data_IF_215590344036
#
_entry.id   IF_215590344036
#
_cell.length_a   1.000
_cell.length_b   1.000
_cell.length_c   1.000
_cell.angle_alpha   90.00
_cell.angle_beta   90.00
_cell.angle_gamma   90.00
#
_symmetry.space_group_name_H-M   'P 1'
#
loop_
_entity.id
_entity.type
_entity.pdbx_description
1 polymer ?
#
# COMPACT_ATOMS: atom_id res chain seq x y z
N UNK A 1 28.13 29.89 -76.81
CA UNK A 1 27.21 30.56 -75.74
C UNK A 1 27.37 28.77 -75.31
N UNK A 2 28.07 28.15 -74.28
CA UNK A 2 27.88 26.94 -73.75
C UNK A 2 27.12 26.19 -72.83
N UNK A 3 26.07 25.78 -72.50
CA UNK A 3 24.70 25.72 -71.41
C UNK A 3 25.80 25.15 -70.27
N UNK A 4 25.89 25.36 -69.27
CA UNK A 4 26.50 25.01 -67.70
C UNK A 4 25.27 23.95 -67.40
N UNK A 5 24.73 22.82 -67.37
CA UNK A 5 24.10 22.58 -65.93
C UNK A 5 23.89 23.36 -64.63
N UNK A 6 22.66 22.89 -64.27
CA UNK A 6 23.36 23.74 -62.50
C UNK A 6 22.44 22.13 -61.88
N UNK A 7 23.98 21.87 -61.12
CA UNK A 7 23.84 20.68 -59.91
C UNK A 7 22.97 20.74 -59.25
N UNK A 8 21.74 20.42 -59.42
CA UNK A 8 20.35 20.29 -58.18
C UNK A 8 21.26 19.73 -56.80
N UNK A 9 21.43 20.59 -55.89
CA UNK A 9 22.05 19.94 -54.77
C UNK A 9 20.72 19.24 -53.83
N UNK A 10 21.11 17.73 -54.21
CA UNK A 10 20.10 16.53 -53.16
C UNK A 10 20.07 17.14 -51.60
N UNK A 11 19.19 18.22 -51.51
CA UNK A 11 18.77 17.91 -49.64
C UNK A 11 18.63 16.61 -48.94
N UNK A 12 19.93 15.64 -48.65
CA UNK A 12 20.22 14.45 -47.65
C UNK A 12 18.84 14.69 -46.83
N UNK A 13 17.96 13.78 -47.07
CA UNK A 13 16.78 14.10 -45.54
C UNK A 13 17.04 13.41 -44.35
N UNK A 14 17.46 14.30 -43.17
CA UNK A 14 17.78 14.43 -41.78
C UNK A 14 16.52 13.23 -41.06
N UNK A 15 15.78 12.22 -41.93
CA UNK A 15 15.13 11.36 -41.88
C UNK A 15 15.96 10.06 -40.72
N UNK A 16 16.97 9.74 -41.79
CA UNK A 16 17.79 8.25 -41.64
C UNK A 16 18.59 8.63 -39.82
N UNK A 17 18.71 9.42 -39.44
CA UNK A 17 19.16 9.76 -38.45
C UNK A 17 18.56 10.14 -36.89
N UNK A 18 17.19 10.55 -37.16
CA UNK A 18 16.16 10.79 -36.42
C UNK A 18 15.40 9.70 -35.83
N UNK A 19 15.30 8.35 -37.11
CA UNK A 19 14.33 7.05 -36.45
C UNK A 19 14.95 6.42 -35.26
N UNK A 20 16.57 6.23 -35.23
CA UNK A 20 17.52 5.56 -34.25
C UNK A 20 17.51 6.19 -33.20
N UNK A 21 17.28 7.82 -33.16
CA UNK A 21 16.76 8.11 -32.28
C UNK A 21 15.67 7.93 -31.45
N UNK A 22 14.97 8.20 -32.06
CA UNK A 22 13.02 7.93 -31.86
C UNK A 22 13.21 6.49 -30.82
N UNK A 23 13.65 6.02 -31.61
CA UNK A 23 13.84 4.32 -31.26
C UNK A 23 13.82 3.95 -29.60
N UNK A 24 15.79 4.90 -29.50
CA UNK A 24 16.47 4.51 -28.45
C UNK A 24 15.30 5.88 -27.12
N UNK A 25 15.11 6.58 -27.36
CA UNK A 25 13.62 7.55 -26.65
C UNK A 25 12.72 6.60 -26.03
N UNK A 26 12.04 5.54 -26.89
CA UNK A 26 10.80 4.78 -27.12
C UNK A 26 11.34 3.54 -26.14
N UNK A 27 12.34 2.99 -26.36
CA UNK A 27 13.35 2.03 -25.46
C UNK A 27 13.28 2.66 -23.84
N UNK A 28 13.95 3.57 -23.87
CA UNK A 28 14.36 3.94 -22.67
C UNK A 28 12.92 4.27 -22.23
N UNK A 29 11.60 5.40 -22.42
CA UNK A 29 10.69 5.17 -22.07
C UNK A 29 10.10 4.44 -21.53
N UNK A 30 9.95 3.06 -22.45
CA UNK A 30 9.14 1.62 -22.16
C UNK A 30 10.06 1.22 -20.99
N UNK A 31 11.63 1.18 -20.81
CA UNK A 31 12.11 0.08 -19.85
C UNK A 31 11.99 1.62 -18.35
N UNK A 32 11.90 2.09 -18.57
CA UNK A 32 11.45 3.32 -17.33
C UNK A 32 10.15 3.34 -16.80
N UNK A 33 8.79 3.39 -17.52
CA UNK A 33 7.77 2.83 -17.43
C UNK A 33 7.32 1.25 -16.54
N UNK A 34 8.21 0.42 -17.17
CA UNK A 34 8.43 -0.77 -16.83
C UNK A 34 8.83 -1.18 -15.29
N UNK A 35 10.00 0.06 -14.96
CA UNK A 35 10.78 -0.10 -13.44
C UNK A 35 10.09 0.71 -12.62
N UNK A 36 9.28 1.84 -13.46
CA UNK A 36 8.33 2.73 -12.51
C UNK A 36 6.82 1.71 -11.50
N UNK A 37 6.42 0.78 -12.69
CA UNK A 37 5.51 -0.14 -11.95
C UNK A 37 5.97 -1.57 -11.77
N UNK A 38 7.25 -1.78 -11.78
CA UNK A 38 7.56 -3.19 -11.37
C UNK A 38 8.59 -4.07 -10.49
N UNK A 39 9.73 -2.32 -10.39
CA UNK A 39 10.26 -2.57 -9.10
C UNK A 39 10.25 -2.13 -8.19
N UNK A 40 10.42 -3.12 -6.80
CA UNK A 40 10.28 -3.03 -5.64
C UNK A 40 11.20 -2.16 -5.38
N UNK A 41 10.30 -1.45 -4.15
CA UNK A 41 11.07 -0.18 -3.61
C UNK A 41 10.69 -0.43 -1.65
N UNK A 42 11.92 -0.63 -0.74
CA UNK A 42 11.55 -0.61 0.74
C UNK A 42 11.96 0.93 0.98
N UNK A 43 10.70 1.38 1.89
CA UNK A 43 10.56 2.47 2.24
C UNK A 43 10.60 2.74 3.76
N UNK A 44 11.45 3.38 4.53
CA UNK A 44 11.45 2.79 5.85
C UNK A 44 10.92 4.31 6.75
N UNK A 45 10.22 4.31 7.94
CA UNK A 45 10.06 5.11 8.29
C UNK A 45 9.72 4.77 10.29
N UNK A 46 9.83 5.99 10.81
CA UNK A 46 10.47 6.36 12.16
C UNK A 46 9.48 7.19 13.15
N UNK A 47 8.11 6.47 12.91
CA UNK A 47 7.04 7.18 13.71
C UNK A 47 7.34 7.16 15.57
N UNK A 48 7.42 8.37 16.19
CA UNK A 48 7.28 8.62 17.65
C UNK A 48 6.80 8.87 18.45
N UNK A 49 6.31 7.82 19.34
CA UNK A 49 5.55 8.33 20.40
C UNK A 49 5.03 8.27 21.78
N UNK A 50 4.96 9.42 22.23
CA UNK A 50 5.27 9.62 24.18
C UNK A 50 4.37 8.33 25.23
N UNK A 51 3.47 7.59 24.60
CA UNK A 51 2.82 6.61 25.04
C UNK A 51 2.89 5.01 24.50
N UNK A 52 3.79 5.30 23.58
CA UNK A 52 4.24 4.12 23.70
C UNK A 52 4.64 2.98 24.32
N UNK A 53 3.89 1.51 24.74
CA UNK A 53 4.46 0.75 25.27
C UNK A 53 6.13 0.41 25.20
N UNK A 54 6.95 0.53 25.94
CA UNK A 54 8.63 0.19 26.11
C UNK A 54 8.99 -0.80 25.32
N UNK A 55 8.30 -2.03 25.68
CA UNK A 55 7.94 -3.17 24.97
C UNK A 55 7.82 -3.12 23.48
N UNK A 56 7.57 -1.99 22.79
CA UNK A 56 7.13 -1.99 21.27
C UNK A 56 8.67 -0.50 21.02
N UNK A 57 9.29 -0.39 21.50
CA UNK A 57 10.19 0.86 20.95
C UNK A 57 11.54 -0.28 20.12
N UNK A 58 11.28 0.17 18.88
CA UNK A 58 12.31 -0.62 18.20
C UNK A 58 11.69 -1.85 17.43
N UNK A 59 9.92 -1.83 17.46
CA UNK A 59 9.28 -2.93 16.82
C UNK A 59 9.20 -2.50 15.45
N UNK A 60 9.48 -3.31 14.06
CA UNK A 60 10.10 -3.59 13.03
C UNK A 60 8.74 -4.30 12.26
N UNK A 61 7.82 -3.48 11.63
CA UNK A 61 6.44 -3.92 11.12
C UNK A 61 6.68 -3.54 9.49
N UNK A 62 6.01 -4.28 8.52
CA UNK A 62 6.25 -4.43 7.63
C UNK A 62 4.66 -4.24 7.12
N UNK A 63 4.17 -3.07 6.38
CA UNK A 63 2.76 -2.90 5.67
C UNK A 63 2.76 -2.74 4.53
N UNK A 64 1.72 -3.69 4.02
CA UNK A 64 1.62 -3.94 2.69
C UNK A 64 0.21 -3.76 2.26
N UNK A 65 -0.23 -3.38 1.31
CA UNK A 65 -0.90 -2.75 0.55
C UNK A 65 -1.58 -2.74 -1.19
N UNK A 66 -2.65 -2.81 -1.56
CA UNK A 66 -2.97 -2.58 -3.04
C UNK A 66 -1.86 -3.33 -3.56
N UNK A 67 -2.46 -4.76 -3.55
CA UNK A 67 -1.82 -5.38 -4.38
C UNK A 67 -2.94 -5.66 -5.60
N UNK A 68 -3.54 -5.75 -5.50
CA UNK A 68 -4.60 -6.05 -6.87
C UNK A 68 -4.31 -6.78 -7.78
N UNK A 69 -4.29 -7.94 -7.50
CA UNK A 69 -3.45 -9.34 -7.91
C UNK A 69 -2.39 -8.96 -8.87
N UNK A 70 -1.12 -8.41 -8.22
CA UNK A 70 -0.34 -7.88 -9.50
C UNK A 70 0.75 -8.88 -8.63
N UNK A 71 1.65 -9.67 -9.20
CA UNK A 71 2.86 -11.08 -8.83
C UNK A 71 3.58 -10.11 -9.04
N UNK A 72 4.92 -10.04 -8.39
CA UNK A 72 6.07 -9.92 -8.20
C UNK A 72 7.19 -10.87 -7.91
N UNK A 73 7.46 -11.48 -9.19
CA UNK A 73 7.92 -12.84 -9.26
C UNK A 73 7.17 -13.57 -9.96
N UNK A 74 7.81 -15.25 -9.97
CA UNK A 74 6.57 -16.32 -9.88
C UNK A 74 6.54 -16.43 -8.40
N UNK A 75 4.87 -16.74 -8.32
CA UNK A 75 4.40 -17.28 -6.93
C UNK A 75 4.80 -15.85 -6.32
N UNK A 76 4.80 -14.64 -6.44
CA UNK A 76 5.70 -13.39 -5.47
C UNK A 76 6.71 -13.73 -4.59
N UNK A 77 7.51 -14.64 -5.33
CA UNK A 77 8.94 -14.82 -4.67
C UNK A 77 10.01 -13.28 -4.30
N UNK A 78 9.65 -12.57 -5.50
CA UNK A 78 10.21 -11.74 -5.04
C UNK A 78 9.75 -10.44 -3.95
N UNK A 79 8.66 -10.39 -3.80
CA UNK A 79 7.89 -9.79 -2.89
C UNK A 79 8.54 -10.35 -1.69
N UNK A 80 8.19 -11.61 -1.07
CA UNK A 80 8.59 -12.58 0.11
C UNK A 80 10.10 -12.20 -0.02
N UNK A 81 10.66 -12.45 -0.78
CA UNK A 81 12.53 -12.08 -0.64
C UNK A 81 12.59 -10.73 -0.11
N UNK A 82 11.84 -9.75 -0.44
CA UNK A 82 11.91 -8.30 0.11
C UNK A 82 11.47 -8.10 1.06
N UNK A 83 10.06 -8.96 1.67
CA UNK A 83 9.90 -8.78 2.83
C UNK A 83 10.43 -9.10 3.98
N UNK A 84 10.85 -10.59 3.28
CA UNK A 84 11.95 -11.32 4.41
C UNK A 84 13.28 -11.06 4.90
N UNK A 85 13.89 -10.22 3.68
CA UNK A 85 15.16 -9.34 3.72
C UNK A 85 15.10 -8.07 5.09
N UNK A 86 13.99 -7.72 4.99
CA UNK A 86 13.44 -6.70 6.50
C UNK A 86 13.27 -7.55 7.48
N UNK A 87 13.60 -8.36 7.93
CA UNK A 87 13.24 -9.37 9.71
C UNK A 87 12.06 -8.76 9.58
N UNK A 88 11.11 -7.84 9.48
CA UNK A 88 9.66 -7.59 10.40
C UNK A 88 9.27 -8.33 11.64
N UNK A 89 8.68 -8.00 12.77
CA UNK A 89 7.94 -9.08 13.52
C UNK A 89 6.51 -8.82 13.62
N UNK A 90 5.96 -8.30 12.75
CA UNK A 90 4.63 -8.31 11.96
C UNK A 90 4.65 -7.72 10.82
N UNK A 91 3.30 -8.33 9.56
CA UNK A 91 2.95 -7.62 8.49
C UNK A 91 1.62 -7.89 8.32
N UNK A 92 1.34 -5.85 8.42
CA UNK A 92 0.09 -6.30 8.19
C UNK A 92 -0.30 -5.52 6.75
N UNK A 93 -1.20 -6.11 6.38
CA UNK A 93 -2.31 -5.95 4.52
C UNK A 93 -3.01 -5.56 4.87
N UNK A 94 -3.12 -4.34 4.31
CA UNK A 94 -4.54 -3.12 4.82
C UNK A 94 -5.15 -3.09 3.08
N UNK A 95 -5.93 -3.87 3.01
CA UNK A 95 -7.19 -4.23 1.74
C UNK A 95 -5.78 -4.56 0.48
N UNK A 96 -7.62 -4.55 -0.51
CA UNK A 96 -7.18 -4.40 -1.80
C UNK A 96 -5.99 -5.36 -2.45
N UNK A 97 -5.98 -7.17 -1.67
CA UNK A 97 -5.53 -8.10 -2.34
C UNK A 97 -5.93 -8.29 -3.95
N UNK A 98 -7.12 -8.45 -4.10
CA UNK A 98 -7.84 -8.57 -5.37
C UNK A 98 -7.95 -7.25 -5.88
N UNK A 99 -8.16 -7.79 -7.66
CA UNK A 99 -8.65 -6.14 -8.44
C UNK A 99 -10.07 -6.50 -8.77
N UNK A 100 -10.97 -5.90 -8.44
CA UNK A 100 -12.29 -5.43 -8.98
C UNK A 100 -12.03 -6.02 -10.72
N UNK A 101 -11.49 -5.20 -11.40
CA UNK A 101 -11.24 -5.06 -13.16
C UNK A 101 -10.38 -6.06 -13.56
N UNK A 102 -9.37 -6.66 -13.02
CA UNK A 102 -8.67 -8.10 -13.35
C UNK A 102 -9.59 -8.95 -12.85
N UNK A 103 -10.16 -9.18 -12.16
CA UNK A 103 -10.62 -10.40 -10.84
C UNK A 103 -9.66 -10.51 -9.73
N UNK A 104 -9.41 -11.63 -9.39
CA UNK A 104 -8.47 -12.40 -8.24
C UNK A 104 -8.44 -13.94 -8.72
N UNK A 105 -7.27 -14.61 -9.38
CA UNK A 105 -7.64 -15.92 -9.31
C UNK A 105 -7.47 -16.41 -7.71
N UNK A 106 -7.94 -17.54 -8.13
CA UNK A 106 -8.65 -18.67 -7.04
C UNK A 106 -7.39 -19.06 -5.66
N UNK A 107 -6.21 -19.12 -6.34
CA UNK A 107 -5.06 -19.80 -5.48
C UNK A 107 -4.52 -18.62 -4.88
N UNK A 108 -4.71 -17.15 -5.90
CA UNK A 108 -3.67 -15.99 -5.66
C UNK A 108 -4.01 -15.62 -3.55
N UNK A 109 -4.89 -15.67 -3.16
CA UNK A 109 -4.89 -15.41 -1.97
C UNK A 109 -4.57 -16.28 -1.47
N UNK A 110 -4.76 -17.66 -1.69
CA UNK A 110 -3.97 -18.60 -0.57
C UNK A 110 -2.10 -18.66 -0.70
N UNK A 111 -1.46 -18.09 -1.78
CA UNK A 111 -0.18 -18.25 -2.34
C UNK A 111 -0.05 -16.80 -1.52
N UNK A 112 -0.39 -16.08 -1.42
CA UNK A 112 -0.03 -14.62 -0.45
C UNK A 112 0.28 -15.05 0.62
N UNK A 113 -1.27 -15.67 1.03
CA UNK A 113 -0.65 -15.80 2.71
C UNK A 113 -0.03 -16.92 3.19
N UNK A 114 0.25 -17.91 2.54
CA UNK A 114 1.02 -19.02 2.80
C UNK A 114 2.92 -17.98 2.67
N UNK A 115 2.89 -17.34 2.23
CA UNK A 115 4.21 -16.98 1.51
C UNK A 115 4.49 -15.70 2.61
N UNK A 116 3.43 -14.96 3.17
CA UNK A 116 3.34 -13.55 4.01
C UNK A 116 3.70 -14.49 5.45
N UNK A 117 2.57 -15.48 5.40
CA UNK A 117 2.49 -16.33 7.10
C UNK A 117 3.70 -16.85 7.66
N UNK A 118 4.80 -16.73 6.89
CA UNK A 118 5.56 -18.33 6.76
C UNK A 118 7.32 -16.97 7.04
N UNK A 119 6.56 -15.60 6.72
CA UNK A 119 7.89 -14.56 7.37
C UNK A 119 7.68 -14.09 8.86
N UNK A 120 6.64 -13.61 8.89
CA UNK A 120 5.74 -12.95 10.46
C UNK A 120 4.77 -13.32 10.44
N UNK A 121 4.31 -13.25 11.64
CA UNK A 121 2.41 -13.03 12.05
C UNK A 121 1.98 -11.81 11.58
N UNK A 122 0.72 -11.96 10.17
CA UNK A 122 0.51 -11.52 9.51
C UNK A 122 -1.11 -11.27 9.42
N UNK A 123 -1.08 -10.02 9.76
CA UNK A 123 -2.63 -9.54 10.04
C UNK A 123 -3.26 -8.83 9.04
N UNK A 124 -4.57 -9.03 8.61
CA UNK A 124 -5.37 -8.58 7.36
C UNK A 124 -6.25 -8.02 7.95
N UNK A 125 -6.78 -6.36 6.84
CA UNK A 125 -8.49 -5.81 6.40
C UNK A 125 -8.70 -5.64 5.38
N UNK A 126 -9.77 -6.52 4.87
CA UNK A 126 -10.54 -5.73 3.58
C UNK A 126 -10.52 -4.08 2.76
N UNK A 127 -9.93 -4.35 1.50
CA UNK A 127 -9.93 -3.01 0.68
C UNK A 127 -11.51 -3.08 0.37
N UNK A 128 -11.67 -1.86 -0.74
CA UNK A 128 -12.65 -1.54 -1.55
C UNK A 128 -12.69 -2.48 -2.80
N UNK A 129 -11.94 -3.13 -2.72
CA UNK A 129 -12.04 -4.38 -4.07
C UNK A 129 -12.51 -5.17 -3.81
N UNK A 130 -12.26 -5.67 -2.95
CA UNK A 130 -12.78 -7.33 -2.03
C UNK A 130 -13.77 -7.17 -2.58
N UNK A 131 -14.90 -6.30 -1.91
CA UNK A 131 -15.98 -5.73 -1.38
C UNK A 131 -16.43 -5.90 -3.12
N UNK A 132 -16.05 -5.13 -3.82
CA UNK A 132 -16.52 -4.72 -4.87
C UNK A 132 -16.47 -6.18 -6.34
N UNK A 133 -15.76 -7.17 -5.68
CA UNK A 133 -15.52 -8.65 -6.52
C UNK A 133 -16.66 -9.59 -6.21
N UNK A 134 -16.79 -9.53 -4.59
CA UNK A 134 -17.83 -10.12 -3.89
C UNK A 134 -17.04 -11.35 -3.26
N UNK A 135 -17.72 -12.28 -2.90
CA UNK A 135 -16.74 -13.48 -1.96
C UNK A 135 -15.78 -13.28 -0.50
N UNK A 136 -16.16 -11.81 -0.30
CA UNK A 136 -15.54 -12.07 0.86
C UNK A 136 -15.00 -12.88 1.78
N UNK A 137 -16.52 -13.42 2.33
CA UNK A 137 -16.32 -14.43 3.17
C UNK A 137 -15.47 -15.70 2.63
N UNK A 138 -15.27 -16.01 1.55
CA UNK A 138 -14.72 -17.12 1.36
C UNK A 138 -12.94 -16.95 1.17
N UNK A 139 -12.63 -15.56 0.67
CA UNK A 139 -11.02 -15.10 0.76
C UNK A 139 -11.04 -14.87 2.28
N UNK A 140 -11.28 -14.38 3.32
CA UNK A 140 -11.48 -14.21 4.85
C UNK A 140 -11.05 -16.00 5.53
N UNK A 141 -12.21 -16.91 5.30
CA UNK A 141 -11.89 -18.18 5.36
C UNK A 141 -10.37 -18.64 4.49
N UNK A 142 -10.20 -18.42 3.65
CA UNK A 142 -9.04 -18.65 2.62
C UNK A 142 -7.85 -18.30 3.48
N UNK A 143 -7.56 -17.00 3.40
CA UNK A 143 -7.03 -16.22 4.18
C UNK A 143 -6.46 -16.52 6.11
N UNK A 144 -7.37 -16.91 6.59
CA UNK A 144 -7.26 -17.68 7.73
C UNK A 144 -6.62 -19.21 7.61
N UNK A 145 -7.22 -19.76 7.13
CA UNK A 145 -6.68 -20.91 7.00
C UNK A 145 -5.47 -21.00 6.50
N UNK A 146 -4.62 -20.30 5.86
CA UNK A 146 -3.24 -20.07 5.58
C UNK A 146 -2.68 -19.37 6.17
N UNK A 147 -3.18 -18.70 7.28
CA UNK A 147 -1.73 -18.77 8.67
C UNK A 147 -2.35 -16.67 8.53
N UNK A 148 -3.34 -16.27 8.36
CA UNK A 148 -3.19 -14.86 8.44
C UNK A 148 -4.10 -14.39 9.45
N UNK A 149 -4.30 -13.80 9.98
CA UNK A 149 -5.52 -13.20 11.53
C UNK A 149 -6.33 -12.21 10.37
N UNK A 150 -7.60 -12.58 10.18
CA UNK A 150 -8.31 -11.17 9.60
C UNK A 150 -8.98 -10.63 10.59
N UNK A 151 -9.10 -9.82 10.71
CA UNK A 151 -9.77 -8.47 11.52
C UNK A 151 -10.87 -7.67 11.01
N UNK A 152 -11.76 -8.64 11.23
CA UNK A 152 -13.53 -8.47 11.08
C UNK A 152 -14.03 -7.50 11.76
N UNK A 153 -13.56 -6.05 11.51
CA UNK A 153 -14.12 -5.33 12.83
C UNK A 153 -14.33 -5.36 14.31
N UNK A 154 -13.25 -5.91 14.32
CA UNK A 154 -12.43 -6.70 15.98
C UNK A 154 -11.12 -6.43 15.78
N UNK A 155 -10.65 -6.43 16.97
CA UNK A 155 -9.12 -5.70 18.14
C UNK A 155 -8.77 -7.12 18.40
N UNK A 156 -7.73 -7.16 18.93
CA UNK A 156 -7.17 -8.55 19.54
C UNK A 156 -5.46 -7.40 20.68
N UNK A 157 -4.72 -8.16 21.01
CA UNK A 157 -3.56 -7.44 22.12
C UNK A 157 -2.42 -8.38 21.58
N UNK A 158 -1.57 -7.51 21.27
CA UNK A 158 -0.21 -8.10 21.03
C UNK A 158 1.06 -7.99 21.58
N UNK A 159 1.76 -9.05 22.13
CA UNK A 159 2.51 -8.67 23.18
C UNK A 159 3.79 -8.53 22.68
N UNK A 160 4.61 -7.89 23.56
CA UNK A 160 6.07 -7.92 22.97
C UNK A 160 7.09 -7.42 24.39
N UNK A 161 8.16 -7.88 24.76
CA UNK A 161 9.39 -7.65 25.66
C UNK A 161 8.55 -7.57 27.14
N UNK A 162 6.78 -8.18 27.40
CA UNK A 162 6.68 -8.14 28.52
C UNK A 162 5.54 -6.80 28.75
N UNK A 163 5.13 -6.02 27.53
CA UNK A 163 3.98 -4.89 27.54
C UNK A 163 3.32 -5.46 26.47
N UNK A 164 2.13 -4.48 26.43
CA UNK A 164 1.35 -4.87 25.24
C UNK A 164 0.41 -3.45 24.79
N UNK A 165 -0.02 -3.71 23.35
CA UNK A 165 -0.88 -3.04 22.64
C UNK A 165 -1.96 -3.42 22.39
N UNK A 166 -3.24 -2.73 21.52
CA UNK A 166 -4.11 -3.22 20.70
C UNK A 166 -4.32 -2.86 19.59
N UNK A 167 -4.01 -4.15 18.86
CA UNK A 167 -4.48 -4.12 16.94
C UNK A 167 -5.83 -4.17 16.74
N UNK A 168 -6.45 -2.70 16.45
CA UNK A 168 -7.85 -3.30 15.71
C UNK A 168 -7.95 -2.86 14.26
N UNK A 169 -8.61 -4.16 13.30
CA UNK A 169 -9.34 -3.39 12.03
C UNK A 169 -10.19 -3.66 11.53
N UNK A 170 -10.62 -2.41 10.59
CA UNK A 170 -12.12 -2.47 10.34
C UNK A 170 -11.78 -2.65 8.98
N UNK A 171 -13.15 -3.73 8.53
CA UNK A 171 -13.74 -4.04 6.77
C UNK A 171 -14.04 -2.31 6.31
N UNK A 172 -13.63 -2.41 4.64
CA UNK A 172 -13.67 -0.73 4.25
C UNK A 172 -15.76 -1.02 4.22
N UNK A 173 -16.14 0.13 4.16
CA UNK A 173 -17.63 0.86 4.49
C UNK A 173 -18.39 0.21 3.18
N UNK A 174 -17.79 0.19 2.04
CA UNK A 174 -18.29 -0.92 0.98
C UNK A 174 -18.90 -1.98 1.21
N UNK A 175 -18.77 -2.82 2.66
CA UNK A 175 -18.84 -3.90 3.23
C UNK A 175 -20.37 -4.17 3.68
N UNK A 176 -21.12 -4.75 4.38
CA UNK A 176 -22.59 -5.60 4.78
C UNK A 176 -22.68 -3.86 5.53
N UNK A 177 -23.87 -3.47 5.21
CA UNK A 177 -24.55 -2.59 6.02
C UNK A 177 -24.75 -2.86 7.52
N UNK A 178 -24.58 -3.67 8.21
CA UNK A 178 -24.61 -4.31 9.48
C UNK A 178 -23.40 -4.64 10.19
N UNK A 179 -22.51 -3.96 9.18
CA UNK A 179 -21.30 -4.19 10.21
C UNK A 179 -20.79 -3.43 11.10
N UNK A 180 -19.99 -4.13 12.14
CA UNK A 180 -19.63 -2.71 12.90
C UNK A 180 -19.08 -1.52 12.77
N UNK A 181 -19.79 -0.34 13.35
CA UNK A 181 -18.78 0.70 13.05
C UNK A 181 -17.71 1.05 13.38
N UNK A 182 -17.07 2.10 12.84
CA UNK A 182 -15.23 3.00 13.58
C UNK A 182 -15.70 2.69 15.24
N UNK A 183 -16.46 4.13 15.36
CA UNK A 183 -16.68 4.51 16.47
C UNK A 183 -17.32 3.34 18.01
N UNK A 184 -17.98 2.28 17.19
CA UNK A 184 -18.22 1.00 18.14
C UNK A 184 -17.04 0.57 18.42
N UNK A 185 -16.21 -0.30 17.91
CA UNK A 185 -15.27 -0.82 17.26
C UNK A 185 -14.00 0.14 18.55
N UNK A 186 -13.99 1.30 18.02
CA UNK A 186 -12.89 2.22 19.44
C UNK A 186 -13.47 2.27 20.87
N UNK A 187 -15.03 2.18 20.67
CA UNK A 187 -15.63 2.15 22.66
C UNK A 187 -15.80 0.33 23.01
N UNK A 188 -15.30 -0.22 21.95
CA UNK A 188 -14.91 -1.63 22.63
C UNK A 188 -13.85 -2.11 22.67
N UNK A 189 -12.82 -1.51 22.19
CA UNK A 189 -11.51 -0.89 22.67
C UNK A 189 -11.22 -0.54 24.18
N UNK A 190 -11.85 0.90 24.40
CA UNK A 190 -11.78 1.30 25.77
C UNK A 190 -12.47 0.77 26.94
N UNK A 191 -13.51 0.16 26.31
CA UNK A 191 -14.03 -0.71 26.92
C UNK A 191 -13.50 -1.73 27.94
N UNK A 192 -12.84 -2.68 27.30
CA UNK A 192 -12.01 -3.77 27.23
C UNK A 192 -10.63 -3.48 27.95
N UNK A 193 -9.67 -2.16 27.66
CA UNK A 193 -8.99 -2.17 28.24
C UNK A 193 -8.28 -0.28 28.33
N UNK A 194 -9.29 0.43 28.51
CA UNK A 194 -9.43 1.75 29.33
C UNK A 194 -8.37 2.52 28.52
N UNK A 195 -7.68 2.84 28.15
CA UNK A 195 -6.56 3.92 27.77
C UNK A 195 -5.45 3.55 27.01
N UNK A 196 -5.62 2.56 25.91
CA UNK A 196 -4.10 1.75 25.62
C UNK A 196 -3.90 2.30 24.46
N UNK A 197 -2.25 2.49 23.93
CA UNK A 197 -1.65 2.42 23.10
C UNK A 197 -2.09 1.68 22.00
N UNK A 198 -3.06 2.32 20.96
CA UNK A 198 -3.48 1.29 19.97
C UNK A 198 -3.46 1.24 18.28
N UNK A 199 -3.03 0.90 17.73
CA UNK A 199 -3.30 0.69 16.27
C UNK A 199 -4.28 0.49 15.39
N UNK A 200 -4.64 1.14 14.40
CA UNK A 200 -6.40 0.97 13.45
C UNK A 200 -5.26 0.52 12.32
N UNK A 201 -6.09 -0.76 11.51
CA UNK A 201 -5.89 -0.91 10.72
C UNK A 201 -6.79 -0.57 9.35
N UNK A 202 -7.24 0.12 8.99
CA UNK A 202 -8.03 0.79 8.08
C UNK A 202 -7.56 1.03 6.77
N UNK A 203 -8.38 0.63 5.30
CA UNK A 203 -7.78 0.46 3.91
C UNK A 203 -7.81 1.42 3.40
N UNK A 204 -8.91 2.94 3.97
CA UNK A 204 -9.08 4.26 3.39
C UNK A 204 -8.43 5.02 4.13
N UNK A 205 -7.68 5.62 3.74
CA UNK A 205 -6.84 6.85 4.42
C UNK A 205 -8.18 8.21 3.87
N UNK A 206 -8.99 8.24 3.19
CA UNK A 206 -9.67 9.75 2.77
C UNK A 206 -10.56 9.67 3.69
N UNK A 207 -10.57 8.16 4.58
CA UNK A 207 -11.45 8.60 6.26
C UNK A 207 -10.72 9.53 7.43
N UNK A 208 -9.50 9.38 6.91
CA UNK A 208 -8.50 9.63 8.21
C UNK A 208 -9.17 10.94 8.90
N UNK A 209 -9.16 12.08 8.40
CA UNK A 209 -9.37 13.78 9.18
C UNK A 209 -10.83 13.78 9.67
N UNK A 210 -11.99 13.02 9.38
CA UNK A 210 -13.32 13.15 9.32
C UNK A 210 -13.88 12.08 10.15
N UNK A 211 -13.06 10.79 10.15
CA UNK A 211 -13.44 9.82 11.26
C UNK A 211 -12.17 9.45 11.91
N UNK A 212 -11.52 8.48 11.26
CA UNK A 212 -10.10 7.86 12.18
C UNK A 212 -9.74 8.30 13.22
N UNK A 213 -9.11 9.95 12.64
CA UNK A 213 -8.49 10.50 13.87
C UNK A 213 -9.00 10.87 15.18
N UNK A 214 -10.54 10.83 14.79
CA UNK A 214 -11.57 11.24 15.96
C UNK A 214 -11.71 10.12 17.04
N UNK A 215 -11.64 8.59 16.41
CA UNK A 215 -11.58 7.47 17.16
C UNK A 215 -10.84 7.13 18.31
N UNK A 216 -9.49 8.38 18.37
CA UNK A 216 -8.35 8.13 19.60
C UNK A 216 -7.11 7.11 19.58
N UNK A 217 -7.09 6.33 18.21
CA UNK A 217 -5.92 5.51 17.74
C UNK A 217 -4.62 6.04 18.06
N UNK A 218 -3.85 5.91 18.33
CA UNK A 218 -2.48 6.61 17.96
C UNK A 218 -1.77 6.28 16.81
N UNK A 219 -2.21 5.41 16.26
CA UNK A 219 -1.55 5.38 14.80
C UNK A 219 -2.61 4.44 13.75
N UNK A 220 -2.90 5.19 12.72
CA UNK A 220 -4.00 4.35 11.85
C UNK A 220 -3.20 3.97 11.00
N UNK A 221 -3.33 2.74 10.38
CA UNK A 221 -2.71 2.50 8.59
C UNK A 221 -3.42 2.42 8.00
N UNK A 222 -3.14 2.88 6.69
CA UNK A 222 -3.63 2.92 5.13
C UNK A 222 -3.34 3.00 3.47
N UNK A 223 -4.03 2.01 3.09
CA UNK A 223 -3.54 1.59 1.86
C UNK A 223 -4.24 3.21 0.78
N UNK A 224 -5.11 2.30 -0.27
CA UNK A 224 -5.93 3.24 -0.86
C UNK A 224 -5.48 3.93 -1.91
N UNK A 225 -4.54 4.72 -1.13
CA UNK A 225 -3.95 6.47 -2.36
C UNK A 225 -3.41 5.97 -3.53
N UNK A 226 -2.81 5.03 -3.15
CA UNK A 226 -1.26 4.20 -4.54
C UNK A 226 -0.28 5.17 -4.73
N UNK A 227 -0.24 5.84 -3.51
CA UNK A 227 0.79 7.47 -3.45
C UNK A 227 0.40 8.45 -4.36
N UNK A 228 -0.63 8.84 -5.01
CA UNK A 228 -1.33 9.43 -5.99
C UNK A 228 -0.34 8.66 -7.46
N UNK A 229 -0.96 8.00 -7.96
CA UNK A 229 -0.66 7.58 -9.15
C UNK A 229 0.75 8.26 -9.86
N UNK A 230 0.93 9.73 -9.71
CA UNK A 230 1.89 10.15 -10.39
C UNK A 230 2.83 11.15 -9.30
N UNK A 231 3.95 10.84 -9.18
CA UNK A 231 4.57 11.54 -8.42
C UNK A 231 5.99 12.41 -8.91
N UNK A 232 6.07 13.67 -8.45
CA UNK A 232 7.28 14.44 -8.74
C UNK A 232 8.86 14.53 -7.20
N UNK A 233 9.69 14.65 -7.80
CA UNK A 233 10.89 14.53 -6.85
C UNK A 233 10.13 16.18 -5.88
N UNK A 234 10.36 15.74 -4.51
CA UNK A 234 9.81 17.02 -3.52
C UNK A 234 8.39 17.44 -3.67
N UNK A 235 7.25 16.50 -4.35
CA UNK A 235 6.09 17.00 -4.33
C UNK A 235 4.93 15.32 -3.18
N UNK A 236 4.00 15.52 -3.30
CA UNK A 236 3.21 14.37 -2.53
C UNK A 236 2.36 14.03 -4.10
N UNK A 237 1.66 13.24 -3.97
CA UNK A 237 0.97 12.78 -5.44
C UNK A 237 0.05 14.20 -6.09
N UNK A 238 0.00 13.71 -7.37
CA UNK A 238 -0.23 15.13 -8.17
C UNK A 238 -1.33 14.49 -8.68
N UNK A 239 -1.88 13.26 -9.02
CA UNK A 239 -3.20 13.16 -9.32
C UNK A 239 -3.38 11.67 -8.81
N UNK A 240 -4.43 11.75 -7.89
CA UNK A 240 -5.40 10.39 -7.84
C UNK A 240 -5.89 9.30 -8.70
N UNK A 241 -5.82 7.90 -8.40
CA UNK A 241 -6.79 7.06 -9.41
C UNK A 241 -8.32 7.43 -9.76
N UNK A 242 -9.02 8.53 -9.49
CA UNK A 242 -10.17 9.06 -9.44
C UNK A 242 -9.90 10.71 -9.83
N UNK A 243 -9.08 10.56 -10.47
CA UNK A 243 -8.47 11.46 -11.29
C UNK A 243 -8.61 13.14 -10.30
N UNK A 244 -8.21 13.14 -8.90
CA UNK A 244 -8.54 14.30 -8.33
C UNK A 244 -7.03 15.08 -8.61
N UNK A 245 -6.75 16.21 -8.51
CA UNK A 245 -5.42 16.98 -8.78
C UNK A 245 -5.10 17.57 -7.03
N UNK A 246 -3.92 17.00 -7.21
CA UNK A 246 -3.37 17.10 -5.78
C UNK A 246 -4.20 16.62 -4.62
N UNK A 247 -4.52 15.50 -4.56
CA UNK A 247 -4.61 14.41 -2.84
C UNK A 247 -4.27 14.54 -2.19
N UNK A 248 -5.11 14.84 -1.19
CA UNK A 248 -4.51 14.66 0.48
C UNK A 248 -4.05 12.85 0.81
N UNK A 249 -3.12 13.15 1.93
CA UNK A 249 -2.92 11.88 2.44
C UNK A 249 -2.27 10.96 1.92
N UNK A 250 -1.59 11.69 0.50
CA UNK A 250 -1.36 10.33 -0.27
C UNK A 250 0.23 9.29 -0.21
N UNK A 251 0.92 9.36 0.53
CA UNK A 251 2.08 8.56 1.14
C UNK A 251 2.83 9.26 2.28
N UNK A 252 3.49 8.19 3.08
CA UNK A 252 3.32 8.02 4.32
C UNK A 252 3.13 9.06 5.65
N UNK A 253 3.75 10.05 6.64
CA UNK A 253 3.29 10.31 7.95
C UNK A 253 2.60 11.58 7.79
N UNK A 254 1.10 11.75 8.32
CA UNK A 254 0.32 12.66 9.15
C UNK A 254 0.03 12.47 10.23
N UNK A 255 -0.58 13.96 10.79
CA UNK A 255 -0.96 13.74 12.16
C UNK A 255 -2.72 15.07 11.73
N UNK A 256 -3.37 14.32 12.14
CA UNK A 256 -4.62 14.94 12.86
C UNK A 256 -5.22 14.56 13.98
N UNK A 257 -5.88 15.82 15.03
CA UNK A 257 -6.60 15.67 16.21
C UNK A 257 -5.98 14.75 17.05
N UNK A 258 -4.49 14.07 17.65
CA UNK A 258 -3.55 13.81 17.91
C UNK A 258 -3.21 12.61 17.99
N UNK A 259 -3.49 11.69 16.49
CA UNK A 259 -4.03 10.68 16.08
C UNK A 259 -2.48 10.56 14.82
N UNK A 260 -1.93 9.63 14.55
CA UNK A 260 -1.00 9.71 13.54
C UNK A 260 -1.50 8.66 12.63
N UNK A 261 -1.45 9.32 10.82
CA UNK A 261 -1.74 8.23 9.52
C UNK A 261 -0.57 7.85 9.12
N UNK A 262 -0.43 6.75 8.98
CA UNK A 262 0.86 6.45 7.82
C UNK A 262 -0.08 5.71 6.59
N UNK A 263 0.31 6.14 5.35
CA UNK A 263 -0.16 5.39 4.20
C UNK A 263 0.82 5.28 3.78
N UNK A 264 0.50 4.18 3.03
CA UNK A 264 1.71 3.05 2.30
C UNK A 264 1.30 3.57 0.52
N UNK A 265 2.48 3.75 -0.18
CA UNK A 265 1.76 4.14 -1.36
C UNK A 265 1.24 2.54 -2.38
N UNK A 266 1.30 1.25 -1.46
CA UNK A 266 0.86 0.36 -2.49
C UNK A 266 1.70 -0.81 -3.34
N UNK A 267 1.47 -1.39 -3.76
CA UNK A 267 2.16 -2.50 -4.58
C UNK A 267 1.64 -2.61 -5.90
N UNK A 268 0.56 -2.79 -5.96
CA UNK A 268 0.09 -3.02 -7.88
C UNK A 268 -0.54 -1.92 -7.95
N UNK A 269 -1.32 -1.88 -9.39
CA UNK A 269 -2.24 -0.70 -9.82
C UNK A 269 -3.59 -1.67 -9.62
N UNK A 270 -4.63 -0.77 -9.37
CA UNK A 270 -5.82 -0.86 -10.00
C UNK A 270 -6.44 -0.50 -10.98
N UNK A 271 -6.74 -1.03 -12.30
CA UNK A 271 -7.51 -1.45 -13.65
C UNK A 271 -6.52 -1.18 -14.36
N UNK A 272 -6.74 0.23 -15.04
CA UNK A 272 -5.99 0.64 -16.45
C UNK A 272 -4.59 1.78 -15.78
N UNK A 273 -4.89 2.13 -14.37
CA UNK A 273 -3.95 3.02 -13.49
C UNK A 273 -2.56 2.66 -13.86
N UNK A 274 -1.60 3.52 -13.73
CA UNK A 274 -0.12 3.43 -13.88
C UNK A 274 0.70 4.17 -13.19
N UNK A 275 1.88 3.85 -12.74
CA UNK A 275 2.73 4.68 -11.91
C UNK A 275 4.25 5.42 -12.50
N UNK A 276 4.00 6.45 -12.30
CA UNK A 276 5.42 7.50 -12.54
C UNK A 276 6.03 7.91 -11.55
N UNK A 277 7.07 7.95 -11.15
CA UNK A 277 8.09 8.47 -9.77
C UNK A 277 7.65 8.24 -9.10
N UNK A 278 7.09 6.91 -8.67
CA UNK A 278 6.01 6.36 -7.70
C UNK A 278 6.30 4.53 -7.88
N UNK A 279 7.09 3.91 -7.30
CA UNK A 279 7.29 2.79 -7.15
C UNK A 279 6.73 1.57 -6.20
N UNK A 280 5.91 0.81 -6.76
CA UNK A 280 5.53 -0.12 -5.75
C UNK A 280 6.28 -0.72 -4.41
N UNK A 281 5.60 -0.28 -3.36
CA UNK A 281 6.39 -0.19 -2.01
C UNK A 281 6.25 -1.04 -1.10
N UNK A 282 7.07 -1.46 -0.37
CA UNK A 282 7.49 -2.41 1.09
C UNK A 282 7.76 -1.27 2.00
N UNK A 283 6.85 -0.92 2.53
CA UNK A 283 6.61 0.40 3.48
C UNK A 283 7.40 -0.74 4.87
N UNK A 284 8.34 0.00 5.43
CA UNK A 284 8.58 -0.66 7.04
C UNK A 284 8.61 0.41 8.17
N UNK A 285 7.68 0.02 9.00
CA UNK A 285 7.71 1.51 10.35
C UNK A 285 8.04 0.63 11.51
N UNK A 286 9.63 1.26 11.97
CA UNK A 286 10.19 1.09 13.19
C UNK A 286 9.27 1.94 14.52
N UNK A 287 8.56 1.41 14.54
CA UNK A 287 7.59 2.39 16.10
C UNK A 287 9.10 2.49 17.14
N UNK A 288 9.13 4.15 17.46
CA UNK A 288 9.71 4.46 18.57
C UNK A 288 8.99 5.25 19.86
N UNK A 289 9.61 4.94 20.57
CA UNK A 289 9.16 5.67 22.14
C UNK A 289 9.47 6.89 22.15
N UNK A 290 8.52 8.14 22.26
CA UNK A 290 9.26 9.42 22.51
C UNK A 290 9.52 10.14 23.66
N UNK A 291 10.03 10.96 23.63
CA UNK A 291 10.32 11.44 24.58
C UNK A 291 9.52 12.01 25.57
#
# INVERSE_FOLDING_TARGET
>A
MAYRPRRRRRRRSRLPRILPLLLILLLCGAAFFRWSNRSLQVTEFDPAFTDLPAGFDGCHIAVLADLHSTEFGEDNEKLFSVVAEQNPEYIFVVGDLGDRFRGMEADYPAAVAEGLSAIAPTFYVTGNHEWAIGEVPKLKETLTTHGVTVLDNEFLTLERGGDALVLAGIDDPNGYADQKSPETLAADVYAAHGDPFWILLAHRNDRFAEQYSLLGADLVISGHAHGGMIRLPFTDGLISHDMTLFPSYTAGLYEANGSCLFVTRGLGNSGPSFRLFNRPEVAILTLHKGE
#
